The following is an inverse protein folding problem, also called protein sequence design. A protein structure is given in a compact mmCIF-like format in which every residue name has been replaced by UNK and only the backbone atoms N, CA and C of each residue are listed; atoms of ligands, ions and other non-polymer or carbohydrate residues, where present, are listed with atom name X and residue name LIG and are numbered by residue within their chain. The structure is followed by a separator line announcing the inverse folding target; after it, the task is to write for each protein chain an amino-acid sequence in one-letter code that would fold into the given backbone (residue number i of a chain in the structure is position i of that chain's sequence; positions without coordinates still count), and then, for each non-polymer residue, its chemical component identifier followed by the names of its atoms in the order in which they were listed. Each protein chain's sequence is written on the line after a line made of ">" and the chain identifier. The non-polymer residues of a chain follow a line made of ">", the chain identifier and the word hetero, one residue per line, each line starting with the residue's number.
data_IF_801177440369
#
_entry.id   IF_801177440369
#
_cell.length_a   1.000
_cell.length_b   1.000
_cell.length_c   1.000
_cell.angle_alpha   90.00
_cell.angle_beta   90.00
_cell.angle_gamma   90.00
#
_symmetry.space_group_name_H-M   'P 1'
#
loop_
_entity.id
_entity.type
_entity.pdbx_description
1 polymer ?
#
# COMPACT_ATOMS: atom_id res chain seq x y z
N UNK A 1 5.15 20.57 48.40
CA UNK A 1 5.99 20.05 47.39
C UNK A 1 5.27 19.18 46.54
N UNK A 2 3.90 18.03 47.31
CA UNK A 2 3.78 16.69 46.42
C UNK A 2 2.63 17.34 45.34
N UNK A 3 1.93 18.91 45.59
CA UNK A 3 1.09 19.56 44.67
C UNK A 3 1.79 19.80 43.11
N UNK A 4 2.66 20.51 43.76
CA UNK A 4 3.40 21.06 42.15
C UNK A 4 4.18 19.94 41.49
N UNK A 5 4.87 18.93 41.87
CA UNK A 5 4.87 17.93 41.14
C UNK A 5 3.82 17.25 40.11
N UNK A 6 3.12 17.28 40.73
CA UNK A 6 1.42 16.90 40.18
C UNK A 6 1.24 17.57 38.73
N UNK A 7 0.67 18.88 39.55
CA UNK A 7 1.24 20.04 38.06
C UNK A 7 1.96 19.69 37.30
N UNK A 8 3.30 19.81 37.23
CA UNK A 8 4.24 19.64 36.69
C UNK A 8 4.32 18.55 35.82
N UNK A 9 3.94 17.21 36.14
CA UNK A 9 4.22 16.42 35.61
C UNK A 9 2.17 15.78 34.79
N UNK A 10 1.43 16.74 34.77
CA UNK A 10 0.32 16.88 34.22
C UNK A 10 0.23 17.47 32.84
N UNK A 11 1.19 18.98 33.28
CA UNK A 11 1.64 19.69 32.84
C UNK A 11 2.22 19.31 31.10
N UNK A 12 3.68 17.94 31.44
CA UNK A 12 4.48 17.27 30.72
C UNK A 12 3.37 16.64 29.55
N UNK A 13 2.42 15.79 30.55
CA UNK A 13 1.57 14.73 29.64
C UNK A 13 0.72 15.87 28.84
N UNK A 14 0.47 16.87 28.95
CA UNK A 14 -0.17 17.33 28.48
C UNK A 14 0.37 18.09 26.93
N UNK A 15 1.42 18.39 27.06
CA UNK A 15 2.46 19.07 26.23
C UNK A 15 2.56 17.57 25.30
N UNK A 16 3.44 16.65 26.18
CA UNK A 16 3.80 15.28 24.96
C UNK A 16 2.27 15.17 23.53
N UNK A 17 1.29 15.22 24.57
CA UNK A 17 -0.49 14.60 23.64
C UNK A 17 -0.49 15.91 22.49
N UNK A 18 0.18 16.92 22.52
CA UNK A 18 -0.21 18.18 21.74
C UNK A 18 0.77 17.95 20.70
N UNK A 19 1.87 17.16 21.01
CA UNK A 19 3.22 16.77 19.54
C UNK A 19 2.82 15.79 18.59
N UNK A 20 1.69 15.16 19.22
CA UNK A 20 1.40 13.50 18.47
C UNK A 20 0.19 13.94 17.21
N UNK A 21 -0.30 15.41 16.94
CA UNK A 21 -1.12 15.59 16.12
C UNK A 21 -0.59 16.08 14.80
N UNK A 22 -0.15 15.43 14.20
CA UNK A 22 0.45 15.94 12.90
C UNK A 22 0.73 14.19 12.16
N UNK A 23 -0.47 13.17 12.10
CA UNK A 23 -0.65 12.32 11.42
C UNK A 23 -1.43 12.81 9.95
N UNK A 24 -0.54 13.26 9.03
CA UNK A 24 -1.26 13.81 7.39
C UNK A 24 -2.02 12.52 7.59
N UNK A 25 -3.36 12.45 7.29
CA UNK A 25 -3.27 11.47 6.21
C UNK A 25 -3.24 11.43 4.78
N UNK A 26 -1.45 10.36 4.75
CA UNK A 26 -0.81 10.42 3.29
C UNK A 26 -1.56 10.19 2.60
N UNK A 27 -1.82 10.84 1.85
CA UNK A 27 -3.02 10.53 0.79
C UNK A 27 -1.96 9.89 -0.28
N UNK A 28 -3.28 8.48 0.15
CA UNK A 28 -3.10 7.35 -1.15
C UNK A 28 -2.79 7.34 -2.04
N UNK A 29 -1.55 7.53 -2.97
CA UNK A 29 -1.72 7.74 -4.63
C UNK A 29 -1.62 6.25 -4.82
N UNK A 30 -3.26 5.80 -5.80
CA UNK A 30 -3.19 5.31 -6.48
C UNK A 30 -2.35 4.85 -8.01
N UNK A 31 -1.53 3.94 -8.23
CA UNK A 31 -0.51 3.84 -9.60
C UNK A 31 -1.60 2.82 -10.18
N UNK A 32 -2.52 3.09 -11.40
CA UNK A 32 -2.74 1.94 -12.18
C UNK A 32 -1.83 1.47 -13.09
N UNK A 33 -1.74 0.04 -12.90
CA UNK A 33 -1.09 -0.62 -14.11
C UNK A 33 -1.93 -2.10 -14.96
N UNK A 34 -2.00 -1.52 -16.32
CA UNK A 34 -2.58 -2.48 -17.18
C UNK A 34 -1.53 -3.74 -17.00
N UNK A 35 -2.22 -5.61 -16.69
CA UNK A 35 -1.69 -6.55 -17.27
C UNK A 35 -1.92 -6.98 -18.42
N UNK A 36 -1.82 -8.06 -19.33
CA UNK A 36 -2.23 -8.19 -20.27
C UNK A 36 -1.80 -9.88 -20.12
N UNK A 37 -2.15 -10.93 -19.55
CA UNK A 37 -1.97 -12.23 -19.67
C UNK A 37 -2.55 -13.22 -20.21
N UNK A 38 -2.65 -14.40 -21.21
CA UNK A 38 -3.20 -15.54 -21.65
C UNK A 38 -3.64 -16.27 -20.05
N UNK A 39 -4.82 -15.84 -19.43
CA UNK A 39 -5.14 -16.70 -17.95
C UNK A 39 -5.62 -18.21 -18.66
N UNK A 40 -5.37 -19.21 -19.60
CA UNK A 40 -6.04 -20.54 -19.90
C UNK A 40 -5.04 -21.02 -19.77
N UNK A 41 -3.69 -20.35 -19.75
CA UNK A 41 -2.20 -21.06 -19.79
C UNK A 41 -1.90 -21.44 -18.26
N UNK A 42 -0.80 -22.02 -18.44
CA UNK A 42 -0.23 -22.01 -17.12
C UNK A 42 1.05 -20.82 -17.01
N UNK A 43 1.45 -20.46 -17.65
CA UNK A 43 2.29 -19.51 -17.77
C UNK A 43 2.19 -18.03 -17.51
N UNK A 44 0.46 -18.06 -18.17
CA UNK A 44 -0.04 -16.70 -17.55
C UNK A 44 -0.91 -16.67 -16.45
N UNK A 45 -1.13 -17.94 -15.19
CA UNK A 45 -1.71 -18.11 -14.07
C UNK A 45 -0.80 -18.24 -13.49
N UNK A 46 0.33 -18.69 -13.97
CA UNK A 46 1.76 -18.17 -12.73
C UNK A 46 2.28 -17.05 -12.39
N UNK A 47 2.35 -16.48 -13.50
CA UNK A 47 2.63 -14.90 -13.99
C UNK A 47 1.63 -13.82 -12.90
N UNK A 48 0.21 -14.46 -13.23
CA UNK A 48 -0.74 -13.77 -12.21
C UNK A 48 -0.55 -14.04 -10.69
N UNK A 49 0.19 -15.17 -10.48
CA UNK A 49 0.64 -15.27 -8.80
C UNK A 49 2.00 -14.67 -8.50
N UNK A 50 2.74 -14.84 -9.20
CA UNK A 50 3.86 -13.98 -8.99
C UNK A 50 4.47 -12.78 -9.18
N UNK A 51 3.13 -11.99 -9.85
CA UNK A 51 3.29 -10.66 -9.67
C UNK A 51 2.59 -9.92 -8.29
N UNK A 52 1.47 -10.72 -8.06
CA UNK A 52 0.89 -10.70 -6.80
C UNK A 52 1.70 -10.72 -5.48
N UNK A 53 2.65 -11.77 -5.75
CA UNK A 53 3.40 -12.07 -4.35
C UNK A 53 4.76 -11.03 -4.58
N UNK A 54 5.04 -10.71 -5.71
CA UNK A 54 6.40 -9.45 -5.13
C UNK A 54 5.80 -8.06 -4.89
N UNK A 55 4.43 -8.13 -5.67
CA UNK A 55 3.42 -7.00 -4.90
C UNK A 55 3.15 -6.61 -3.37
N UNK A 56 2.52 -8.06 -3.01
CA UNK A 56 2.68 -7.73 -1.19
C UNK A 56 4.37 -7.97 -0.62
N UNK A 57 5.15 -8.63 -1.10
CA UNK A 57 6.71 -8.58 -0.37
C UNK A 57 7.23 -7.08 -0.72
N UNK A 58 7.10 -6.53 -1.76
CA UNK A 58 7.67 -5.46 -2.16
C UNK A 58 6.81 -4.22 -0.96
N UNK A 59 5.56 -4.54 -0.65
CA UNK A 59 4.77 -3.65 0.56
C UNK A 59 5.14 -3.96 1.74
N UNK A 60 5.39 -5.37 2.08
CA UNK A 60 6.17 -5.81 3.56
C UNK A 60 7.17 -4.92 3.99
N UNK A 61 8.05 -5.04 3.09
CA UNK A 61 9.38 -4.40 3.26
C UNK A 61 9.36 -2.80 3.29
N UNK A 62 8.66 -2.35 2.25
CA UNK A 62 8.27 -1.04 2.19
C UNK A 62 6.54 0.11 2.53
N UNK A 63 6.69 -0.37 4.30
CA UNK A 63 5.44 -0.06 4.75
C UNK A 63 4.94 1.31 4.74
N UNK A 64 5.60 2.47 4.61
CA UNK A 64 5.25 3.66 4.79
C UNK A 64 5.32 3.97 3.32
N UNK A 65 5.44 3.29 1.90
CA UNK A 65 5.24 3.52 0.55
C UNK A 65 3.60 4.00 0.74
N UNK A 66 3.52 5.22 0.48
CA UNK A 66 2.00 6.02 0.13
C UNK A 66 1.61 5.82 -1.03
N UNK A 67 2.38 5.37 -2.54
CA UNK A 67 1.88 4.76 -3.54
C UNK A 67 1.32 3.65 -3.71
N UNK A 68 0.44 3.56 -3.69
CA UNK A 68 -0.56 1.62 -4.18
C UNK A 68 -0.75 1.95 -5.43
N UNK A 69 -0.24 0.26 -5.98
CA UNK A 69 -0.19 0.09 -7.07
C UNK A 69 -2.34 -0.79 -7.61
N UNK A 70 -2.11 -0.24 -8.50
CA UNK A 70 -3.97 -0.98 -8.53
C UNK A 70 -3.40 -1.80 -9.91
N UNK A 71 -3.57 -3.40 -9.69
CA UNK A 71 -3.22 -3.75 -11.02
C UNK A 71 -4.72 -4.13 -12.16
N UNK A 72 -4.79 -3.88 -13.46
CA UNK A 72 -6.02 -4.35 -14.03
C UNK A 72 -5.39 -5.53 -15.04
N UNK A 73 -6.00 -6.35 -14.58
CA UNK A 73 -5.59 -7.61 -15.08
C UNK A 73 -6.44 -7.95 -16.37
N UNK A 74 -6.21 -8.12 -17.13
CA UNK A 74 -6.79 -8.74 -18.59
C UNK A 74 -6.67 -10.30 -19.29
N UNK A 75 -7.24 -10.80 -19.39
CA UNK A 75 -7.36 -12.14 -20.41
C UNK A 75 -7.26 -11.75 -21.53
N UNK A 76 -6.05 -12.33 -22.47
CA UNK A 76 -5.80 -12.55 -23.82
C UNK A 76 -6.38 -13.28 -24.61
N UNK A 77 -6.56 -14.21 -23.84
CA UNK A 77 -7.70 -15.70 -24.39
C UNK A 77 -6.76 -16.17 -25.79
N UNK A 78 -5.51 -16.26 -25.14
CA UNK A 78 -4.99 -16.76 -26.75
C UNK A 78 -5.02 -16.11 -28.25
N UNK A 79 -5.52 -15.07 -27.88
CA UNK A 79 -5.72 -14.06 -28.99
C UNK A 79 -5.19 -12.63 -29.05
N UNK A 80 -4.32 -12.33 -30.03
CA UNK A 80 -3.36 -11.30 -30.17
C UNK A 80 -3.90 -10.07 -30.38
N UNK A 81 -5.33 -10.33 -31.03
CA UNK A 81 -6.54 -8.98 -31.31
C UNK A 81 -7.11 -8.37 -29.68
N UNK A 82 -7.50 -9.57 -28.97
CA UNK A 82 -8.27 -9.14 -27.88
C UNK A 82 -6.90 -8.90 -27.09
N UNK A 83 -5.34 -9.22 -27.32
CA UNK A 83 -4.36 -9.08 -26.36
C UNK A 83 -4.14 -7.37 -26.40
N UNK A 84 -4.30 -7.06 -27.59
CA UNK A 84 -4.57 -5.36 -27.99
C UNK A 84 -5.46 -4.74 -28.43
N UNK A 85 -6.65 -5.07 -28.09
CA UNK A 85 -7.76 -4.21 -28.25
C UNK A 85 -7.96 -3.32 -26.90
#
# INVERSE_FOLDING_TARGET
>A
MATAVRITVFLFLAFSSAIARNVTEGKVEEFHVGVVLDLATLVGKVARTSISMAMEDFYAVHRNYTTRLVLHIRDSMSDDVQAAS
#
